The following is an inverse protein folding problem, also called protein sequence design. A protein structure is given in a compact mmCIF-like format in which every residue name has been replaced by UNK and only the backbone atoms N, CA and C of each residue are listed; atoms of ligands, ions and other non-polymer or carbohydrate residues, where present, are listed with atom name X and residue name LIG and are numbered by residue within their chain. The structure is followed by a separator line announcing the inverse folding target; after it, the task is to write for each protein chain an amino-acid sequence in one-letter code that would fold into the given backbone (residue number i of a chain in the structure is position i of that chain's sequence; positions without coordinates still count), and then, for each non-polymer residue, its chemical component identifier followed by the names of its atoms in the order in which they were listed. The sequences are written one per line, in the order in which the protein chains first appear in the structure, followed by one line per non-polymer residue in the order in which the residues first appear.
data_IF_929079729452
#
_entry.id   IF_929079729452
#
_cell.length_a   1.000
_cell.length_b   1.000
_cell.length_c   1.000
_cell.angle_alpha   90.00
_cell.angle_beta   90.00
_cell.angle_gamma   90.00
#
_symmetry.space_group_name_H-M   'P 1'
#
loop_
_entity.id
_entity.type
_entity.pdbx_description
1 polymer ?
#
# COMPACT_ATOMS: atom_id res chain seq x y z
N UNK A 1 14.80 -64.93 61.47
CA UNK A 1 13.58 -63.97 60.62
C UNK A 1 13.90 -62.45 61.70
N UNK A 2 14.87 -61.57 60.92
CA UNK A 2 15.20 -60.34 60.95
C UNK A 2 13.75 -59.12 60.86
N UNK A 3 13.33 -58.99 61.56
CA UNK A 3 12.02 -58.25 61.71
C UNK A 3 12.24 -56.90 61.37
N UNK A 4 12.25 -56.59 60.07
CA UNK A 4 12.41 -55.14 59.38
C UNK A 4 11.65 -53.98 59.98
N UNK A 5 11.86 -53.20 61.23
CA UNK A 5 11.53 -52.17 61.46
C UNK A 5 11.19 -50.92 60.31
N UNK A 6 9.85 -50.94 59.80
CA UNK A 6 9.59 -49.26 58.85
C UNK A 6 9.54 -48.56 59.59
N UNK A 7 11.24 -47.32 59.74
CA UNK A 7 10.88 -45.94 60.36
C UNK A 7 9.79 -45.30 59.77
N UNK A 8 9.19 -45.10 59.83
CA UNK A 8 7.99 -44.24 59.90
C UNK A 8 8.92 -42.66 59.86
N UNK A 9 8.21 -41.70 59.09
CA UNK A 9 9.43 -40.35 58.63
C UNK A 9 8.96 -39.82 59.52
N UNK A 10 10.43 -39.16 60.43
CA UNK A 10 10.27 -38.36 61.62
C UNK A 10 9.15 -36.92 61.08
N UNK A 11 8.02 -36.72 61.85
CA UNK A 11 7.16 -35.51 62.17
C UNK A 11 7.75 -33.94 61.78
N UNK A 12 8.84 -33.80 61.76
CA UNK A 12 9.60 -32.73 61.49
C UNK A 12 9.84 -32.83 60.42
N UNK A 13 10.14 -33.68 58.94
CA UNK A 13 10.91 -34.19 58.07
C UNK A 13 9.45 -34.05 57.13
N UNK A 14 8.47 -34.32 57.40
CA UNK A 14 6.86 -34.11 57.00
C UNK A 14 6.55 -32.39 56.86
N UNK A 15 7.02 -32.13 58.09
CA UNK A 15 6.77 -30.52 57.99
C UNK A 15 7.74 -29.61 57.15
N UNK A 16 8.82 -29.89 56.86
CA UNK A 16 9.52 -29.54 55.98
C UNK A 16 9.74 -29.76 54.45
N UNK A 17 9.04 -31.01 54.02
CA UNK A 17 8.37 -31.10 52.84
C UNK A 17 7.15 -30.30 52.64
N UNK A 18 6.35 -30.22 53.45
CA UNK A 18 4.84 -29.68 52.94
C UNK A 18 4.71 -27.81 52.84
N UNK A 19 5.85 -27.51 53.77
CA UNK A 19 6.67 -26.26 53.20
C UNK A 19 7.07 -26.07 52.61
N UNK A 20 8.03 -26.93 51.57
CA UNK A 20 8.42 -26.87 50.75
C UNK A 20 7.95 -27.07 49.38
N UNK A 21 6.77 -27.42 49.16
CA UNK A 21 5.39 -28.02 48.29
C UNK A 21 4.69 -26.66 48.46
N UNK A 22 4.39 -25.91 49.48
CA UNK A 22 3.84 -24.46 49.26
C UNK A 22 4.37 -23.96 48.73
N UNK A 23 5.64 -23.33 49.17
CA UNK A 23 6.40 -22.51 48.30
C UNK A 23 6.36 -22.51 47.11
N UNK A 24 6.75 -23.90 46.36
CA UNK A 24 6.75 -24.61 45.33
C UNK A 24 5.21 -24.03 44.29
N UNK A 25 4.56 -24.22 44.97
CA UNK A 25 2.73 -23.75 44.39
C UNK A 25 2.77 -22.34 43.96
N UNK A 26 3.35 -21.44 45.41
CA UNK A 26 3.51 -20.50 45.47
C UNK A 26 4.32 -19.77 44.30
N UNK A 27 5.01 -19.94 43.87
CA UNK A 27 5.97 -19.55 42.71
C UNK A 27 5.49 -20.02 41.82
N UNK A 28 4.67 -21.07 41.40
CA UNK A 28 4.16 -21.35 40.05
C UNK A 28 2.81 -20.66 39.73
N UNK A 29 2.35 -20.26 40.91
CA UNK A 29 0.89 -19.48 40.60
C UNK A 29 1.44 -18.23 40.53
N UNK A 30 2.50 -17.81 41.05
CA UNK A 30 3.41 -16.19 40.54
C UNK A 30 3.63 -16.01 39.28
N UNK A 31 4.20 -17.07 38.45
CA UNK A 31 4.91 -17.44 36.81
C UNK A 31 3.50 -17.50 36.58
N UNK A 32 2.14 -18.03 36.63
CA UNK A 32 0.97 -18.23 36.14
C UNK A 32 0.78 -16.91 35.71
N UNK A 33 0.82 -16.14 37.02
CA UNK A 33 -0.05 -14.65 36.99
C UNK A 33 0.60 -13.55 35.86
N UNK A 34 2.07 -13.86 36.00
CA UNK A 34 2.92 -13.31 35.14
C UNK A 34 2.74 -13.54 33.85
N UNK A 35 2.53 -14.87 32.96
CA UNK A 35 1.96 -15.10 32.12
C UNK A 35 0.73 -15.12 31.38
N UNK A 36 -0.15 -14.68 32.49
CA UNK A 36 -1.52 -14.38 31.58
C UNK A 36 -1.60 -12.90 31.73
N UNK A 37 -0.85 -11.99 32.40
CA UNK A 37 -0.51 -10.60 32.42
C UNK A 37 -0.12 -10.65 30.61
N UNK A 38 1.26 -11.65 30.29
CA UNK A 38 1.98 -11.07 29.43
C UNK A 38 1.27 -11.42 28.02
N UNK A 39 0.32 -12.21 28.35
CA UNK A 39 -0.74 -12.45 27.23
C UNK A 39 -1.56 -11.81 26.95
N UNK A 40 -1.96 -10.98 27.76
CA UNK A 40 -3.20 -9.55 27.62
C UNK A 40 -2.50 -8.86 26.71
N UNK A 41 -1.13 -8.68 27.31
CA UNK A 41 -0.32 -7.73 26.27
C UNK A 41 0.16 -7.29 25.58
N UNK A 42 0.54 -8.98 25.08
CA UNK A 42 0.48 -9.42 23.70
C UNK A 42 -0.67 -9.16 22.87
N UNK A 43 -1.75 -9.76 23.26
CA UNK A 43 -2.99 -9.81 22.89
C UNK A 43 -3.17 -8.51 22.05
N UNK A 44 -3.07 -7.24 23.14
CA UNK A 44 -3.54 -5.61 22.80
C UNK A 44 -2.42 -5.25 21.70
N UNK A 45 -0.97 -5.74 21.79
CA UNK A 45 -0.12 -5.91 20.93
C UNK A 45 -0.36 -6.30 19.31
N UNK A 46 -0.84 -7.33 19.50
CA UNK A 46 -0.93 -7.60 18.00
C UNK A 46 -2.40 -7.19 17.91
N UNK A 47 -3.47 -6.85 18.63
CA UNK A 47 -4.67 -6.04 17.76
C UNK A 47 -4.11 -4.60 17.32
N UNK A 48 -3.40 -4.21 17.87
CA UNK A 48 -2.84 -2.78 17.52
C UNK A 48 -2.17 -2.39 16.33
N UNK A 49 -1.28 -3.78 15.66
CA UNK A 49 -0.53 -4.65 14.40
C UNK A 49 -1.43 -4.83 13.43
N UNK A 50 -2.73 -5.19 13.89
CA UNK A 50 -2.87 -5.42 12.89
C UNK A 50 -4.41 -4.59 12.37
N UNK A 51 -4.99 -3.59 13.33
CA UNK A 51 -5.41 -2.10 12.55
C UNK A 51 -4.50 -0.93 12.07
N UNK A 52 -3.04 -0.87 12.16
CA UNK A 52 -2.56 -0.69 11.63
C UNK A 52 -1.62 -0.76 9.93
N UNK A 53 -1.94 -2.30 10.62
CA UNK A 53 -1.49 -3.22 8.65
C UNK A 53 -3.10 -3.06 8.10
N UNK A 54 -3.99 -2.94 8.20
CA UNK A 54 -5.01 -2.35 8.06
C UNK A 54 -5.22 -1.16 7.73
N UNK A 55 -4.82 -0.18 7.98
CA UNK A 55 -5.03 1.37 7.46
C UNK A 55 -3.24 1.52 6.16
N UNK A 56 -2.51 1.08 7.18
CA UNK A 56 -1.90 0.68 5.81
C UNK A 56 -2.07 0.09 4.43
N UNK A 57 -2.65 -1.06 4.21
CA UNK A 57 -3.61 -1.25 3.13
C UNK A 57 -4.38 -0.48 2.22
N UNK A 58 -5.39 0.52 3.46
CA UNK A 58 -6.07 1.34 2.42
C UNK A 58 -5.19 2.31 2.37
N UNK A 59 -4.42 2.87 2.88
CA UNK A 59 -4.18 4.07 1.96
C UNK A 59 -3.21 3.86 1.01
N UNK A 60 -2.41 2.33 0.94
CA UNK A 60 -1.86 1.57 -0.33
C UNK A 60 -2.83 1.72 -1.47
N UNK A 61 -3.75 1.54 -1.47
CA UNK A 61 -4.93 0.99 -2.54
C UNK A 61 -4.92 2.68 -2.65
N UNK A 62 -5.36 3.60 -2.12
CA UNK A 62 -5.52 4.81 -2.29
C UNK A 62 -4.62 5.83 -3.42
N UNK A 63 -3.24 5.20 -3.27
CA UNK A 63 -2.08 5.95 -3.52
C UNK A 63 -1.95 5.20 -4.93
N UNK A 64 -2.50 3.74 -4.96
CA UNK A 64 -2.57 2.98 -5.92
C UNK A 64 -3.25 3.61 -6.98
N UNK A 65 -5.01 4.05 -6.73
CA UNK A 65 -5.63 4.17 -7.30
C UNK A 65 -5.02 5.63 -7.96
N UNK A 66 -4.86 6.80 -7.47
CA UNK A 66 -4.29 8.22 -7.93
C UNK A 66 -2.83 8.13 -8.84
N UNK A 67 -2.03 6.58 -8.68
CA UNK A 67 -0.86 6.65 -9.77
C UNK A 67 -1.71 5.99 -10.92
N UNK A 68 -2.80 5.02 -10.73
CA UNK A 68 -3.66 5.17 -12.57
C UNK A 68 -4.06 6.20 -12.74
N UNK A 69 -5.10 7.24 -12.04
CA UNK A 69 -5.38 8.16 -12.60
C UNK A 69 -4.09 9.29 -12.83
N UNK A 70 -3.63 9.36 -12.29
CA UNK A 70 -2.34 10.34 -12.92
C UNK A 70 -1.36 9.82 -14.11
N UNK A 71 -1.14 8.58 -14.02
CA UNK A 71 -0.45 8.22 -15.30
C UNK A 71 -1.60 8.17 -16.68
N UNK A 72 -3.40 8.04 -16.65
CA UNK A 72 -3.94 8.13 -17.66
C UNK A 72 -3.86 9.73 -17.90
N UNK A 73 -4.13 10.24 -17.00
CA UNK A 73 -3.97 11.93 -17.27
C UNK A 73 -2.71 12.03 -18.32
N UNK A 74 -1.47 12.23 -17.60
CA UNK A 74 0.15 12.13 -18.35
C UNK A 74 0.01 11.82 -19.76
N UNK A 75 -0.58 10.68 -19.76
CA UNK A 75 -0.38 9.51 -21.32
C UNK A 75 -1.38 10.61 -21.95
N UNK A 76 -2.58 11.04 -21.49
CA UNK A 76 -3.50 11.88 -22.42
C UNK A 76 -2.78 13.45 -22.89
N UNK A 77 -2.11 13.51 -21.93
CA UNK A 77 -1.38 15.22 -22.10
C UNK A 77 0.08 14.88 -23.07
N UNK A 78 0.41 13.43 -22.97
CA UNK A 78 1.39 13.50 -24.13
C UNK A 78 1.12 13.56 -25.38
N UNK A 79 -0.70 12.67 -25.68
CA UNK A 79 -0.99 12.32 -27.12
C UNK A 79 -1.55 13.85 -27.53
N UNK A 80 -1.97 14.77 -26.62
CA UNK A 80 -1.86 15.98 -26.96
C UNK A 80 -0.80 17.03 -27.33
N UNK A 81 0.17 16.54 -26.47
CA UNK A 81 1.34 17.50 -27.01
C UNK A 81 1.83 17.35 -28.23
N UNK A 82 2.02 15.77 -28.56
CA UNK A 82 2.13 15.14 -29.94
C UNK A 82 1.23 15.68 -31.43
N UNK A 83 0.02 15.74 -30.53
CA UNK A 83 -0.85 16.84 -31.92
C UNK A 83 -0.64 17.87 -32.07
N UNK A 84 -0.33 18.49 -30.90
CA UNK A 84 0.12 20.25 -31.04
C UNK A 84 0.99 20.27 -31.45
N UNK A 85 2.19 19.38 -31.15
CA UNK A 85 3.68 19.29 -32.55
C UNK A 85 3.74 19.05 -34.13
N UNK A 86 2.75 18.27 -33.95
CA UNK A 86 2.40 18.37 -35.95
C UNK A 86 1.76 19.35 -36.26
N UNK A 87 0.78 20.27 -35.11
CA UNK A 87 -0.11 21.55 -35.37
C UNK A 87 0.94 22.79 -35.56
N UNK A 88 1.90 22.70 -35.02
CA UNK A 88 3.15 23.82 -34.65
C UNK A 88 3.43 23.46 -36.47
N UNK A 89 4.28 22.76 -36.33
CA UNK A 89 5.30 22.28 -37.30
C UNK A 89 4.84 22.52 -38.77
N UNK A 90 3.09 22.11 -39.54
CA UNK A 90 2.23 22.62 -39.81
C UNK A 90 1.99 24.18 -40.26
N UNK A 91 1.92 24.65 -39.33
CA UNK A 91 1.74 26.01 -38.94
C UNK A 91 2.93 26.90 -39.34
N UNK A 92 4.16 26.31 -39.26
CA UNK A 92 5.47 26.92 -39.56
C UNK A 92 5.75 26.65 -41.17
N UNK A 93 5.52 25.28 -41.28
CA UNK A 93 5.41 25.06 -42.89
C UNK A 93 4.40 26.47 -44.01
N UNK A 94 3.70 26.61 -43.45
CA UNK A 94 2.22 27.44 -43.91
C UNK A 94 3.00 28.77 -43.70
N UNK A 95 3.88 29.22 -42.47
CA UNK A 95 4.25 30.48 -43.13
C UNK A 95 5.54 30.83 -43.85
N UNK A 96 6.55 29.31 -43.81
CA UNK A 96 7.64 29.61 -45.51
C UNK A 96 7.02 29.08 -46.42
N UNK A 97 6.22 28.78 -47.00
CA UNK A 97 5.46 28.76 -47.94
C UNK A 97 4.65 30.25 -48.43
N UNK A 98 4.21 31.02 -47.34
CA UNK A 98 3.90 32.54 -47.74
C UNK A 98 4.91 32.89 -48.07
N UNK A 99 6.19 33.00 -46.84
CA UNK A 99 7.44 33.43 -47.51
C UNK A 99 8.26 33.40 -48.85
N UNK A 100 7.71 32.34 -49.12
CA UNK A 100 8.04 31.53 -50.35
C UNK A 100 7.43 32.18 -51.60
N UNK A 101 6.42 33.03 -51.31
CA UNK A 101 5.04 33.33 -52.65
C UNK A 101 4.34 31.74 -53.48
N UNK A 102 4.47 30.94 -52.34
CA UNK A 102 4.35 29.88 -52.70
C UNK A 102 2.81 29.64 -52.27
N UNK A 103 1.95 30.32 -52.70
CA UNK A 103 0.65 30.37 -52.07
C UNK A 103 -0.45 29.15 -52.23
N UNK A 104 -0.23 28.44 -53.13
CA UNK A 104 -0.76 27.34 -53.69
C UNK A 104 -0.54 26.04 -52.83
N UNK A 105 0.97 25.96 -52.11
CA UNK A 105 1.18 25.41 -50.97
C UNK A 105 0.82 25.74 -49.84
N UNK A 106 0.65 27.20 -49.77
CA UNK A 106 0.30 26.88 -48.38
C UNK A 106 -1.07 27.14 -48.02
N UNK A 107 -1.99 27.06 -48.63
CA UNK A 107 -3.85 26.68 -48.76
C UNK A 107 -3.50 25.11 -48.75
N UNK A 108 -2.93 24.82 -49.40
CA UNK A 108 -2.84 22.93 -49.24
C UNK A 108 -2.61 22.85 -47.92
N UNK A 109 -1.05 23.05 -47.13
CA UNK A 109 -1.02 22.72 -45.59
C UNK A 109 -2.29 23.45 -44.71
N UNK A 110 -2.91 24.49 -45.26
CA UNK A 110 -3.78 25.12 -44.25
C UNK A 110 -4.73 24.08 -44.16
N UNK A 111 -5.41 23.34 -45.15
CA UNK A 111 -6.36 22.11 -45.26
C UNK A 111 -5.91 21.41 -44.46
N UNK A 112 -4.77 20.85 -44.63
CA UNK A 112 -3.94 19.51 -43.88
C UNK A 112 -4.65 20.21 -42.31
N UNK A 113 -3.80 21.24 -41.82
CA UNK A 113 -4.29 21.77 -41.06
C UNK A 113 -4.97 21.57 -39.94
N UNK A 114 -6.42 21.84 -40.98
CA UNK A 114 -7.93 22.11 -40.59
C UNK A 114 -8.69 20.65 -40.57
N UNK A 115 -7.92 19.72 -40.95
CA UNK A 115 -8.28 18.54 -40.99
C UNK A 115 -7.81 17.82 -39.32
N UNK A 116 -6.34 18.27 -39.06
CA UNK A 116 -5.79 17.88 -37.46
C UNK A 116 -6.38 18.16 -36.87
N UNK A 117 -7.05 19.40 -36.92
CA UNK A 117 -7.58 20.31 -35.76
C UNK A 117 -8.95 19.71 -35.66
N UNK A 118 -9.96 18.95 -36.62
CA UNK A 118 -10.75 18.20 -36.45
C UNK A 118 -10.62 16.66 -36.04
N UNK A 119 -9.27 16.29 -36.35
CA UNK A 119 -9.24 14.77 -35.65
C UNK A 119 -9.70 14.15 -34.24
N UNK A 120 -8.70 15.62 -33.56
CA UNK A 120 -8.88 15.76 -31.84
C UNK A 120 -9.96 16.39 -31.35
N UNK A 121 -10.95 16.72 -31.89
CA UNK A 121 -12.31 17.21 -31.32
C UNK A 121 -13.02 16.51 -31.42
N UNK A 122 -12.99 15.12 -32.00
CA UNK A 122 -13.79 13.75 -32.44
C UNK A 122 -13.60 13.17 -31.35
N UNK A 123 -12.37 13.10 -30.85
CA UNK A 123 -11.24 12.15 -29.60
C UNK A 123 -11.66 12.66 -28.45
N UNK A 124 -12.28 14.03 -28.21
CA UNK A 124 -12.55 14.79 -26.85
C UNK A 124 -14.26 14.37 -26.23
N UNK A 125 -14.93 13.94 -27.50
CA UNK A 125 -16.30 13.40 -26.90
C UNK A 125 -16.13 12.09 -26.50
N UNK A 126 -15.14 11.11 -26.71
CA UNK A 126 -15.42 10.16 -25.98
C UNK A 126 -15.01 9.89 -24.55
N UNK A 127 -14.69 10.84 -23.87
CA UNK A 127 -14.27 10.53 -22.60
C UNK A 127 -15.16 11.31 -21.71
N UNK A 128 -15.99 11.88 -21.98
CA UNK A 128 -17.29 12.20 -20.83
C UNK A 128 -18.37 11.78 -20.76
N UNK A 129 -18.11 10.21 -21.07
CA UNK A 129 -19.13 9.36 -21.19
C UNK A 129 -18.98 8.50 -19.53
#
# INVERSE_FOLDING_TARGET
MDSIKRLAPSRRVSKSKHRKQYWKNKERRETIERLKTDMIEIGEGQQRIREGQREIRQKFEEIGSECRKLKEETMNIAKQSDYNQVRINLMFSILKAREDNNFAHADHLTGLLREEMEKQEQGKAGLVG
#
